data_IF_043058097472
#
_entry.id   IF_043058097472
#
_cell.length_a   1.000
_cell.length_b   1.000
_cell.length_c   1.000
_cell.angle_alpha   90.00
_cell.angle_beta   90.00
_cell.angle_gamma   90.00
#
_symmetry.space_group_name_H-M   'P 1'
#
loop_
_entity.id
_entity.type
_entity.pdbx_description
1 polymer ?
#
# COMPACT_ATOMS: atom_id res chain seq x y z
N UNK A 1 -0.47 15.58 7.25
CA UNK A 1 -2.22 15.57 7.55
C UNK A 1 -2.42 13.95 7.75
N UNK A 2 -2.75 13.46 8.83
CA UNK A 2 -3.08 12.22 9.28
C UNK A 2 -3.71 11.38 7.91
N UNK A 3 -3.16 10.35 7.70
CA UNK A 3 -3.86 9.45 6.73
C UNK A 3 -5.06 8.71 7.55
N UNK A 4 -6.44 9.11 7.03
CA UNK A 4 -7.40 8.11 7.79
C UNK A 4 -7.90 7.27 6.88
N UNK A 5 -7.24 6.11 7.91
CA UNK A 5 -7.29 4.85 7.28
C UNK A 5 -8.27 3.92 8.06
N UNK A 6 -9.03 3.64 7.58
CA UNK A 6 -10.52 3.13 7.90
C UNK A 6 -10.53 1.45 7.57
N UNK A 7 -9.62 0.72 8.62
CA UNK A 7 -9.54 -0.85 8.99
C UNK A 7 -10.91 -1.48 9.13
N UNK A 8 -11.91 -1.68 8.01
CA UNK A 8 -12.65 -2.16 8.64
C UNK A 8 -12.76 -3.97 8.47
N UNK A 9 -11.75 -4.56 9.90
CA UNK A 9 -11.63 -6.08 9.04
C UNK A 9 -13.08 -6.42 9.98
N UNK A 10 -13.79 -7.47 9.04
CA UNK A 10 -14.91 -8.40 9.98
C UNK A 10 -14.54 -9.50 9.81
N UNK A 11 -13.57 -10.22 10.96
CA UNK A 11 -13.44 -11.99 10.48
C UNK A 11 -14.44 -12.19 12.00
N UNK A 12 -15.42 -13.09 10.76
CA UNK A 12 -16.40 -14.21 11.71
C UNK A 12 -14.96 -14.85 12.53
N UNK A 13 -15.39 -15.19 13.49
CA UNK A 13 -14.86 -15.79 14.81
C UNK A 13 -15.69 -16.49 15.27
N UNK A 14 -15.75 -18.13 15.02
CA UNK A 14 -16.60 -19.02 15.89
C UNK A 14 -15.79 -19.54 17.35
N UNK A 15 -15.89 -19.32 18.24
CA UNK A 15 -16.01 -19.59 19.32
C UNK A 15 -16.15 -20.52 20.21
N UNK A 16 -16.04 -21.63 19.98
CA UNK A 16 -15.64 -22.99 20.52
C UNK A 16 -14.61 -23.10 21.18
N UNK A 17 -14.97 -23.33 22.71
CA UNK A 17 -13.41 -23.26 23.29
C UNK A 17 -12.73 -23.98 23.23
N UNK A 18 -11.45 -23.14 22.91
CA UNK A 18 -10.04 -23.62 22.74
C UNK A 18 -9.30 -24.20 24.09
N UNK A 19 -9.50 -25.23 24.53
CA UNK A 19 -8.06 -25.70 24.93
C UNK A 19 -7.05 -25.85 24.22
N UNK A 20 -5.87 -24.97 24.43
CA UNK A 20 -4.50 -25.00 23.51
C UNK A 20 -3.68 -26.07 24.44
N UNK A 21 -4.25 -27.29 23.62
CA UNK A 21 -2.95 -28.54 23.67
C UNK A 21 -2.25 -28.20 22.83
N UNK A 22 -0.69 -28.28 22.68
CA UNK A 22 0.22 -27.72 22.00
C UNK A 22 0.63 -29.28 20.92
N UNK A 23 0.76 -29.11 19.43
CA UNK A 23 0.62 -29.99 18.91
C UNK A 23 1.76 -28.90 18.13
N UNK A 24 3.06 -28.82 18.15
CA UNK A 24 4.29 -28.12 17.54
C UNK A 24 4.28 -29.21 16.03
N UNK A 25 3.76 -29.29 14.91
CA UNK A 25 4.37 -29.22 13.65
C UNK A 25 5.02 -28.58 13.28
N UNK A 26 6.19 -29.49 13.72
CA UNK A 26 7.54 -28.54 12.50
C UNK A 26 7.04 -28.91 11.14
N UNK A 27 6.54 -28.06 10.22
CA UNK A 27 6.42 -27.88 9.03
C UNK A 27 8.11 -27.20 8.66
N UNK A 28 8.90 -27.94 8.06
CA UNK A 28 10.49 -27.43 7.40
C UNK A 28 9.93 -26.05 7.12
N UNK A 29 10.41 -24.96 7.62
CA UNK A 29 10.20 -23.76 7.02
C UNK A 29 11.69 -23.94 6.06
N UNK A 30 11.07 -24.25 4.98
CA UNK A 30 12.26 -23.49 3.97
C UNK A 30 12.29 -22.05 3.91
N UNK A 31 13.36 -21.52 4.50
CA UNK A 31 14.13 -20.10 4.70
C UNK A 31 14.63 -20.17 3.10
N UNK A 32 13.04 -19.63 2.62
CA UNK A 32 13.59 -18.70 1.08
C UNK A 32 13.93 -17.06 1.83
N UNK A 33 15.33 -17.29 1.89
CA UNK A 33 16.31 -16.09 2.16
C UNK A 33 16.17 -15.36 0.90
N UNK A 34 14.88 -14.92 0.30
CA UNK A 34 14.65 -13.75 -0.38
C UNK A 34 15.67 -12.77 0.47
N UNK A 35 17.27 -12.55 0.24
CA UNK A 35 17.74 -10.87 0.47
C UNK A 35 17.24 -9.86 -0.53
N UNK A 36 15.93 -9.63 -0.42
CA UNK A 36 14.96 -8.65 -1.09
C UNK A 36 15.72 -7.74 -1.45
N UNK A 37 16.48 -7.71 -2.82
CA UNK A 37 17.18 -6.48 -3.27
C UNK A 37 16.90 -5.36 -2.59
N UNK A 38 17.79 -4.43 -2.11
CA UNK A 38 17.24 -3.26 -1.89
C UNK A 38 17.79 -2.45 -2.66
N UNK A 39 16.05 -1.57 -2.67
CA UNK A 39 16.11 -0.64 -3.59
C UNK A 39 16.30 0.71 -3.25
N UNK A 40 16.63 1.29 -4.42
CA UNK A 40 16.98 2.76 -3.92
C UNK A 40 15.58 3.94 -3.12
N UNK A 41 15.79 4.64 -2.90
CA UNK A 41 14.27 5.86 -2.23
C UNK A 41 14.20 6.55 -3.56
N UNK A 42 13.11 6.50 -4.21
CA UNK A 42 12.88 7.16 -5.63
C UNK A 42 13.18 8.24 -5.07
N UNK A 43 13.29 9.28 -4.18
CA UNK A 43 13.35 10.43 -3.84
C UNK A 43 15.00 10.68 -3.40
N UNK A 44 15.20 12.05 -2.80
CA UNK A 44 16.27 12.06 -2.27
C UNK A 44 16.55 12.96 -1.37
N UNK A 45 15.23 12.83 -0.62
CA UNK A 45 14.48 12.94 0.75
C UNK A 45 14.04 11.91 1.47
N UNK A 46 14.37 11.67 2.87
CA UNK A 46 14.07 10.68 3.52
C UNK A 46 12.37 10.37 3.31
N UNK A 47 12.31 8.92 3.40
CA UNK A 47 10.74 8.06 2.98
C UNK A 47 10.11 8.65 4.32
N UNK A 48 8.89 9.32 3.68
CA UNK A 48 7.50 9.24 5.03
C UNK A 48 6.29 8.43 3.91
N UNK A 49 5.58 7.74 4.49
CA UNK A 49 4.20 7.56 3.81
C UNK A 49 3.43 8.24 4.17
N UNK A 50 2.49 8.56 3.29
CA UNK A 50 0.96 8.28 3.29
C UNK A 50 -0.15 7.46 3.06
N UNK A 51 0.32 6.53 2.95
CA UNK A 51 -0.68 4.92 2.66
C UNK A 51 0.61 3.65 2.58
N UNK A 52 0.24 2.80 3.15
CA UNK A 52 0.74 1.73 3.53
C UNK A 52 0.04 0.44 2.28
N UNK A 53 0.46 -0.38 2.23
CA UNK A 53 0.17 -1.56 1.19
C UNK A 53 -0.84 -2.11 2.23
N UNK A 54 -1.41 -3.06 1.61
CA UNK A 54 -2.76 -3.67 1.56
C UNK A 54 -3.75 -2.61 2.81
N UNK A 55 -3.60 -1.68 2.89
CA UNK A 55 -4.66 -0.58 3.15
C UNK A 55 -5.58 -0.42 2.30
N UNK A 56 -7.30 -0.52 3.45
CA UNK A 56 -8.30 -0.67 2.84
C UNK A 56 -9.03 -0.04 2.25
N UNK A 57 -9.48 0.57 0.86
CA UNK A 57 -9.60 1.70 0.39
C UNK A 57 -10.74 1.18 0.03
N UNK A 58 -11.69 2.27 -0.56
CA UNK A 58 -13.19 2.28 -0.98
C UNK A 58 -13.97 1.04 -1.16
N UNK A 59 -12.96 0.50 -2.50
CA UNK A 59 -13.19 -0.56 -3.18
C UNK A 59 -12.13 -1.87 -3.60
N UNK A 60 -11.22 -1.86 -3.59
CA UNK A 60 -9.86 -2.38 -3.25
C UNK A 60 -9.21 -2.20 -2.13
N UNK A 61 -7.71 -3.23 -1.96
CA UNK A 61 -6.74 -2.97 -1.10
C UNK A 61 -6.04 -2.19 -1.65
N UNK A 62 -4.84 -1.32 -1.06
CA UNK A 62 -3.93 -0.61 -1.61
C UNK A 62 -2.79 -1.47 -2.02
N UNK A 63 -2.01 -1.59 -3.41
CA UNK A 63 -1.29 -2.37 -3.75
C UNK A 63 0.00 -1.91 -3.56
N UNK A 64 0.39 -1.03 -3.26
CA UNK A 64 1.68 -0.05 -3.09
C UNK A 64 1.68 0.56 -1.92
N UNK A 65 2.70 1.41 -2.09
CA UNK A 65 2.58 2.72 -0.52
C UNK A 65 2.74 4.09 -1.33
N UNK A 66 2.13 4.76 -0.44
CA UNK A 66 2.11 6.02 -0.89
C UNK A 66 3.44 7.40 -0.69
N UNK A 67 4.53 7.32 -0.93
CA UNK A 67 5.63 8.34 -1.01
C UNK A 67 4.51 9.90 -0.88
N UNK A 68 5.09 10.65 0.55
CA UNK A 68 4.84 11.54 0.45
C UNK A 68 5.24 12.75 -0.09
N UNK A 69 5.32 13.74 -1.03
CA UNK A 69 6.14 14.70 -1.84
C UNK A 69 6.08 16.06 -0.93
N UNK A 70 6.30 15.93 0.23
CA UNK A 70 5.95 17.29 0.98
C UNK A 70 4.92 18.47 0.44
N UNK A 71 3.78 17.41 0.52
CA UNK A 71 2.88 18.40 0.11
C UNK A 71 2.19 19.09 -1.56
N UNK A 72 3.62 18.74 -2.36
CA UNK A 72 3.82 19.58 -3.16
C UNK A 72 3.63 18.23 -4.91
N UNK A 73 3.83 18.81 -6.13
CA UNK A 73 3.71 18.22 -7.19
C UNK A 73 5.34 18.58 -6.99
N UNK A 74 6.16 17.95 -8.93
CA UNK A 74 7.50 18.08 -9.49
C UNK A 74 8.02 17.78 -8.66
N UNK A 75 8.38 16.71 -7.74
CA UNK A 75 9.53 16.71 -6.99
C UNK A 75 10.29 15.42 -8.09
N UNK A 76 11.69 15.50 -8.06
CA UNK A 76 12.12 14.20 -9.39
C UNK A 76 12.00 13.27 -8.78
N UNK A 77 11.26 11.94 -10.01
CA UNK A 77 11.04 10.89 -9.73
C UNK A 77 12.33 10.04 -9.97
N UNK A 78 13.28 9.11 -9.42
CA UNK A 78 14.32 8.25 -9.93
C UNK A 78 13.73 6.77 -9.76
N UNK A 79 14.14 6.00 -11.05
CA UNK A 79 14.26 4.66 -10.64
C UNK A 79 14.73 4.21 -9.26
N UNK A 80 14.35 3.26 -8.98
CA UNK A 80 14.79 2.27 -8.17
C UNK A 80 16.16 1.46 -8.20
N UNK A 81 15.90 0.98 -9.92
CA UNK A 81 17.13 -0.20 -10.35
C UNK A 81 17.50 0.21 -11.71
N UNK A 82 18.30 -0.36 -12.37
CA UNK A 82 18.21 -0.55 -13.65
C UNK A 82 17.26 -1.74 -14.24
N UNK A 83 16.72 -0.92 -15.76
CA UNK A 83 15.91 -2.06 -16.13
C UNK A 83 15.34 -0.94 -17.28
N UNK A 84 14.09 -1.76 -17.95
CA UNK A 84 13.67 -0.42 -18.85
C UNK A 84 12.17 -0.31 -19.02
N UNK A 85 11.46 0.67 -19.42
CA UNK A 85 10.34 1.26 -19.32
C UNK A 85 9.68 -0.11 -20.28
N UNK A 86 8.44 -0.72 -19.88
CA UNK A 86 7.86 -1.79 -20.10
C UNK A 86 6.54 -1.19 -20.08
N UNK A 87 6.01 -0.35 -19.67
CA UNK A 87 4.69 -0.01 -19.83
C UNK A 87 4.47 1.17 -19.35
N UNK A 88 3.45 2.30 -20.45
CA UNK A 88 3.16 3.70 -20.36
C UNK A 88 1.43 3.74 -20.11
N UNK A 89 1.00 4.63 -18.94
CA UNK A 89 -0.67 4.61 -18.95
C UNK A 89 -0.33 6.00 -19.01
N UNK A 90 -1.84 6.89 -20.15
CA UNK A 90 -1.82 8.51 -19.52
C UNK A 90 -3.80 7.75 -19.23
N UNK A 91 -4.23 8.11 -18.18
CA UNK A 91 -5.40 8.22 -18.46
C UNK A 91 -6.23 9.20 -17.51
N UNK A 92 -7.10 10.44 -17.60
CA UNK A 92 -8.05 10.60 -16.93
C UNK A 92 -8.05 9.91 -15.19
N UNK A 93 -8.02 8.66 -14.64
CA UNK A 93 -8.55 7.58 -14.12
C UNK A 93 -7.40 6.75 -13.68
N UNK A 94 -7.76 5.89 -12.32
CA UNK A 94 -6.66 5.19 -11.75
C UNK A 94 -5.56 5.71 -11.10
N UNK A 95 -4.24 4.81 -12.03
CA UNK A 95 -2.94 6.01 -11.88
C UNK A 95 -2.66 7.46 -12.69
N UNK A 96 -3.33 7.93 -13.42
CA UNK A 96 -3.31 9.00 -14.02
C UNK A 96 -1.96 8.80 -15.33
N UNK A 97 -1.18 8.90 -14.85
CA UNK A 97 0.06 9.22 -15.93
C UNK A 97 1.02 7.94 -14.86
N UNK A 98 1.01 7.11 -15.36
CA UNK A 98 1.64 5.87 -15.02
C UNK A 98 2.50 5.17 -15.77
N UNK A 99 4.16 4.93 -14.79
CA UNK A 99 5.59 4.02 -15.44
C UNK A 99 5.18 3.01 -14.89
N UNK A 100 5.87 1.89 -15.93
CA UNK A 100 5.68 0.65 -15.07
C UNK A 100 7.52 0.23 -16.01
N UNK A 101 8.16 -0.26 -14.98
CA UNK A 101 9.59 -0.24 -15.45
C UNK A 101 10.00 -2.08 -15.04
N UNK A 102 10.33 -2.31 -15.51
CA UNK A 102 10.99 -4.24 -15.72
C UNK A 102 12.37 -3.92 -15.14
N UNK A 103 12.69 -4.72 -14.82
CA UNK A 103 14.05 -4.95 -13.88
C UNK A 103 14.31 -6.12 -14.01
N UNK A 104 15.67 -6.10 -14.34
CA UNK A 104 16.72 -7.53 -14.33
C UNK A 104 16.51 -9.31 -13.25
N UNK A 105 16.33 -8.49 -12.07
CA UNK A 105 15.64 -9.32 -11.12
C UNK A 105 14.45 -10.02 -11.17
N UNK A 106 13.38 -9.77 -11.93
CA UNK A 106 12.07 -10.07 -12.16
C UNK A 106 11.09 -9.82 -11.29
N UNK A 107 11.37 -8.65 -11.37
CA UNK A 107 10.44 -7.53 -10.30
C UNK A 107 9.95 -5.57 -11.22
N UNK A 108 9.14 -5.68 -11.31
CA UNK A 108 8.40 -4.65 -11.70
C UNK A 108 8.26 -3.56 -11.32
N UNK A 109 8.27 -2.28 -10.83
CA UNK A 109 8.18 -0.90 -10.25
C UNK A 109 6.99 -0.11 -11.23
N UNK A 110 5.76 -0.11 -10.60
CA UNK A 110 4.94 0.99 -10.88
C UNK A 110 4.86 2.45 -10.24
N UNK A 111 4.96 3.36 -10.83
CA UNK A 111 5.29 4.93 -10.41
C UNK A 111 3.64 5.66 -10.44
N UNK A 112 2.81 6.05 -10.15
CA UNK A 112 1.49 6.40 -9.94
C UNK A 112 1.63 8.25 -10.30
N UNK A 113 0.52 8.26 -10.77
CA UNK A 113 -0.18 9.83 -10.72
C UNK A 113 1.18 10.78 -10.55
N UNK A 114 1.92 10.58 -12.06
CA UNK A 114 2.80 11.10 -11.77
C UNK A 114 2.68 12.29 -12.93
N UNK A 115 2.95 13.83 -12.23
CA UNK A 115 2.84 15.02 -13.11
C UNK A 115 3.15 14.96 -14.41
N UNK A 116 4.57 14.61 -14.99
CA UNK A 116 5.11 14.71 -16.37
C UNK A 116 6.22 13.32 -16.08
N UNK A 117 6.33 12.75 -17.29
CA UNK A 117 7.74 11.91 -17.63
C UNK A 117 8.78 12.87 -17.90
N UNK A 118 9.97 12.48 -18.09
CA UNK A 118 11.17 12.84 -18.26
C UNK A 118 11.16 13.19 -20.01
N UNK A 119 12.15 13.75 -20.53
CA UNK A 119 12.10 13.97 -21.87
C UNK A 119 11.91 12.80 -22.69
N UNK A 120 13.16 12.29 -22.56
CA UNK A 120 12.70 10.90 -23.39
C UNK A 120 11.84 10.12 -23.55
N UNK A 121 10.81 10.06 -22.20
CA UNK A 121 9.85 9.05 -22.33
C UNK A 121 8.46 10.02 -22.77
N UNK A 122 8.72 11.34 -22.02
CA UNK A 122 7.11 12.16 -22.78
C UNK A 122 7.27 11.83 -24.15
N UNK A 123 8.42 12.48 -24.67
CA UNK A 123 8.80 12.59 -26.36
C UNK A 123 7.74 10.91 -27.06
N UNK A 124 8.59 9.96 -26.64
CA UNK A 124 7.29 8.87 -26.94
C UNK A 124 5.96 8.72 -27.00
N UNK A 125 6.07 8.96 -25.81
CA UNK A 125 4.00 9.19 -25.37
C UNK A 125 3.78 10.11 -26.05
N UNK A 126 3.60 11.64 -26.37
CA UNK A 126 3.44 12.48 -27.13
C UNK A 126 3.29 11.55 -29.00
N UNK A 127 4.23 10.90 -29.06
CA UNK A 127 4.43 10.39 -30.29
C UNK A 127 3.69 9.10 -31.02
N UNK A 128 3.68 8.62 -30.00
CA UNK A 128 2.10 7.26 -29.49
C UNK A 128 0.35 8.26 -29.45
N UNK A 129 0.70 9.09 -29.03
CA UNK A 129 -0.70 9.83 -28.80
C UNK A 129 -0.89 10.50 -29.99
N UNK A 130 0.13 10.92 -30.84
CA UNK A 130 -0.20 11.92 -32.21
C UNK A 130 -0.95 10.21 -33.09
N UNK A 131 0.18 8.97 -33.09
CA UNK A 131 -0.29 8.03 -33.93
C UNK A 131 -1.44 7.81 -33.69
N UNK A 132 -2.14 7.73 -32.48
CA UNK A 132 -3.39 6.96 -31.92
C UNK A 132 -4.30 8.10 -31.80
N UNK A 133 -4.22 9.02 -32.49
CA UNK A 133 -5.54 10.44 -32.54
C UNK A 133 -6.11 10.75 -31.05
N UNK A 134 -5.02 9.33 -29.35
CA UNK A 134 -5.92 9.95 -28.84
C UNK A 134 -5.09 10.19 -27.19
N UNK A 135 -5.28 11.35 -26.64
CA UNK A 135 -4.27 11.58 -25.63
C UNK A 135 -4.30 10.49 -24.03
N UNK A 136 -5.89 9.18 -24.42
CA UNK A 136 -5.51 8.15 -23.31
C UNK A 136 -4.80 7.21 -24.10
N UNK A 137 -3.74 6.61 -23.33
CA UNK A 137 -2.44 5.86 -24.37
C UNK A 137 -2.25 4.42 -23.36
N UNK A 138 -2.20 3.64 -23.80
CA UNK A 138 -1.59 2.45 -23.03
C UNK A 138 -0.43 1.87 -23.44
N UNK A 139 0.61 2.33 -23.68
CA UNK A 139 1.78 1.59 -24.67
C UNK A 139 2.42 0.57 -23.46
N UNK A 140 2.87 -0.61 -24.19
CA UNK A 140 3.67 -2.11 -24.22
C UNK A 140 5.21 -1.94 -24.49
N UNK A 141 6.32 -1.67 -24.34
CA UNK A 141 7.67 -1.61 -24.66
C UNK A 141 7.92 -2.56 -24.65
N UNK A 142 9.39 -2.89 -25.63
CA UNK A 142 10.31 -4.04 -25.72
C UNK A 142 11.51 -3.57 -24.89
N UNK A 143 12.35 -4.04 -24.13
CA UNK A 143 13.38 -3.75 -23.45
C UNK A 143 14.21 -2.58 -23.98
N UNK A 144 14.54 -2.90 -25.72
CA UNK A 144 16.10 -1.95 -26.07
C UNK A 144 14.98 -0.65 -26.45
N UNK A 145 13.32 -0.25 -26.08
CA UNK A 145 12.97 0.94 -26.55
C UNK A 145 13.44 2.20 -26.05
N UNK A 146 13.58 1.54 -24.75
CA UNK A 146 13.29 2.89 -23.36
C UNK A 146 14.04 2.31 -22.38
N UNK A 147 15.62 1.97 -22.15
CA UNK A 147 16.14 1.15 -21.17
C UNK A 147 16.40 2.89 -20.43
N UNK A 148 16.75 2.29 -18.78
CA UNK A 148 16.93 3.27 -17.83
C UNK A 148 17.63 2.82 -17.03
N UNK A 149 19.04 3.78 -16.31
CA UNK A 149 20.01 3.56 -15.69
C UNK A 149 19.55 3.41 -14.15
N UNK A 150 19.89 2.39 -13.06
CA UNK A 150 19.53 2.82 -11.61
C UNK A 150 20.23 4.66 -11.34
N UNK A 151 18.69 5.14 -10.58
CA UNK A 151 18.90 6.81 -10.17
C UNK A 151 18.99 7.22 -11.60
N UNK A 152 18.43 6.74 -12.51
CA UNK A 152 17.47 7.99 -13.44
C UNK A 152 16.36 8.75 -13.05
N UNK A 153 16.24 9.86 -13.26
CA UNK A 153 15.09 10.88 -12.87
C UNK A 153 14.34 10.26 -14.12
N UNK A 154 13.07 9.74 -14.20
CA UNK A 154 11.85 9.24 -14.99
C UNK A 154 10.68 10.19 -15.22
N UNK A 155 11.08 10.81 -14.36
CA UNK A 155 8.90 11.49 -14.10
C UNK A 155 9.42 12.27 -13.06
N UNK A 156 8.74 13.52 -12.70
CA UNK A 156 7.95 14.02 -11.47
C UNK A 156 7.05 13.79 -10.65
N UNK A 157 7.07 13.58 -9.82
CA UNK A 157 5.88 13.29 -8.88
C UNK A 157 4.69 14.64 -9.15
N UNK A 158 3.19 13.98 -8.71
CA UNK A 158 2.49 14.54 -8.93
C UNK A 158 0.69 14.33 -8.20
N UNK A 159 -0.22 14.53 -8.85
CA UNK A 159 -1.44 14.55 -8.43
C UNK A 159 -2.46 14.19 -9.39
N UNK A 160 -1.91 13.08 -10.71
CA UNK A 160 -2.81 12.89 -11.74
C UNK A 160 -3.95 11.82 -11.50
N UNK A 161 -5.04 11.39 -12.36
CA UNK A 161 -5.60 10.34 -11.81
C UNK A 161 -6.81 10.21 -10.82
N UNK A 162 -6.97 9.21 -10.55
CA UNK A 162 -7.87 9.47 -8.91
C UNK A 162 -7.19 9.19 -7.78
N UNK A 163 -6.31 10.69 -7.54
CA UNK A 163 -5.59 10.72 -6.44
C UNK A 163 -6.32 12.43 -5.84
N UNK A 164 -6.32 11.88 -4.32
CA UNK A 164 -6.71 13.06 -3.27
C UNK A 164 -5.71 14.27 -3.13
N UNK A 165 -4.98 14.03 -3.37
CA UNK A 165 -4.24 14.88 -2.94
C UNK A 165 -1.92 14.38 -3.90
N UNK A 166 -1.32 15.73 -3.73
CA UNK A 166 0.15 15.34 -3.98
C UNK A 166 1.05 14.22 -3.62
N UNK A 167 1.40 13.21 -3.80
CA UNK A 167 2.05 12.35 -3.69
C UNK A 167 2.66 11.07 -4.89
N UNK A 168 3.54 9.78 -4.48
CA UNK A 168 3.90 9.06 -5.76
C UNK A 168 3.63 8.09 -4.97
N UNK A 169 2.18 7.24 -5.65
CA UNK A 169 1.54 5.93 -5.64
C UNK A 169 3.00 4.84 -6.08
N UNK A 170 3.25 4.11 -5.27
CA UNK A 170 4.58 2.82 -5.81
C UNK A 170 3.96 1.54 -5.54
N UNK A 171 4.65 0.71 -6.70
CA UNK A 171 4.31 -0.74 -6.42
C UNK A 171 5.33 -1.32 -6.67
N UNK A 172 5.93 -2.58 -6.20
CA UNK A 172 6.37 -3.80 -6.70
C UNK A 172 5.92 -4.85 -7.12
N UNK A 173 6.18 -5.73 -8.31
CA UNK A 173 5.14 -6.28 -9.10
C UNK A 173 6.28 -7.94 -9.35
N UNK A 174 5.84 -8.80 -9.12
CA UNK A 174 6.31 -9.74 -9.82
C UNK A 174 6.31 -9.56 -11.60
N UNK A 175 7.04 -10.09 -12.17
CA UNK A 175 7.15 -9.76 -13.40
C UNK A 175 6.07 -10.28 -14.51
N UNK A 176 6.41 -11.93 -14.21
CA UNK A 176 5.26 -13.19 -14.71
C UNK A 176 4.01 -13.04 -14.80
N UNK A 177 3.72 -12.82 -12.98
CA UNK A 177 2.50 -12.99 -12.60
C UNK A 177 1.73 -11.92 -12.56
N UNK A 178 2.68 -10.51 -12.37
CA UNK A 178 1.47 -9.32 -12.10
C UNK A 178 1.39 -9.40 -10.61
N UNK A 179 1.85 -10.22 -9.54
CA UNK A 179 1.22 -10.05 -8.37
C UNK A 179 1.88 -8.99 -7.87
N UNK A 180 1.31 -8.46 -7.03
CA UNK A 180 1.57 -7.19 -6.09
C UNK A 180 2.33 -7.89 -4.89
N UNK A 181 3.64 -7.23 -4.85
CA UNK A 181 4.21 -7.52 -3.56
C UNK A 181 4.55 -6.12 -2.15
N UNK A 182 4.40 -6.42 -0.92
CA UNK A 182 4.55 -5.56 0.08
C UNK A 182 6.13 -4.58 -0.40
N UNK A 183 6.01 -3.29 -0.75
CA UNK A 183 7.28 -3.15 -1.43
C UNK A 183 8.03 -2.17 0.25
N UNK A 184 7.65 -1.97 1.54
CA UNK A 184 7.87 -2.35 2.98
C UNK A 184 9.29 -2.83 3.15
N UNK A 185 9.39 -4.34 2.40
CA UNK A 185 10.40 -5.74 2.61
C UNK A 185 11.18 -4.78 1.57
N UNK A 186 11.34 -4.34 0.72
CA UNK A 186 12.60 -3.60 -0.10
C UNK A 186 13.09 -2.00 0.76
N UNK A 187 12.32 -1.68 1.61
CA UNK A 187 13.04 -0.40 1.95
C UNK A 187 12.74 -0.09 3.77
N UNK A 188 12.83 -1.82 4.39
CA UNK A 188 12.87 -1.38 5.55
C UNK A 188 14.02 -1.40 6.79
N UNK A 189 15.10 -1.15 5.89
CA UNK A 189 16.00 -0.13 5.91
C UNK A 189 16.27 1.51 6.05
N UNK A 190 15.63 1.90 5.46
CA UNK A 190 15.34 3.19 5.31
C UNK A 190 13.62 3.74 5.65
N UNK A 191 12.52 3.19 5.95
CA UNK A 191 11.64 3.64 6.74
C UNK A 191 11.83 3.12 8.16
N UNK A 192 12.06 4.41 8.71
CA UNK A 192 12.15 4.48 10.64
C UNK A 192 10.73 5.07 10.86
N UNK A 193 9.71 3.86 11.86
CA UNK A 193 8.79 4.21 12.45
C UNK A 193 8.85 3.77 13.90
N UNK A 194 8.64 4.61 14.69
CA UNK A 194 8.95 4.13 16.04
C UNK A 194 7.50 4.51 16.90
N UNK A 195 6.62 5.04 16.53
CA UNK A 195 5.40 5.25 16.78
C UNK A 195 4.13 4.29 16.78
N UNK A 196 3.43 3.75 17.73
CA UNK A 196 2.77 2.34 17.61
C UNK A 196 1.38 3.16 16.87
N UNK A 197 0.54 2.33 16.49
CA UNK A 197 -0.37 3.09 16.29
C UNK A 197 -1.98 2.88 16.96
N UNK A 198 -2.31 3.91 17.00
CA UNK A 198 -3.37 4.23 17.88
C UNK A 198 -4.70 3.82 17.64
N UNK A 199 -5.37 2.99 18.35
CA UNK A 199 -6.63 2.92 18.62
C UNK A 199 -7.55 3.68 19.09
N UNK A 200 -8.34 3.92 18.32
CA UNK A 200 -9.61 4.88 18.25
C UNK A 200 -10.96 4.66 18.67
N UNK A 201 -11.05 3.20 18.42
CA UNK A 201 -12.71 2.87 18.94
C UNK A 201 -12.74 1.51 18.28
N UNK A 202 -13.15 0.15 18.98
CA UNK A 202 -13.62 -1.13 19.06
C UNK A 202 -15.04 -1.18 18.81
N UNK A 203 -15.20 -1.46 17.50
CA UNK A 203 -17.24 -2.27 17.35
C UNK A 203 -17.03 -3.39 17.54
N UNK A 204 -18.04 -4.28 18.41
CA UNK A 204 -18.32 -5.58 18.70
C UNK A 204 -19.54 -5.75 18.01
N UNK A 205 -19.65 -6.50 16.92
CA UNK A 205 -20.90 -6.80 16.10
C UNK A 205 -21.99 -8.37 15.77
N UNK A 206 -23.12 -8.02 17.12
CA UNK A 206 -23.55 -9.06 17.36
C UNK A 206 -23.99 -9.97 14.94
N UNK A 207 -23.75 -11.29 14.90
CA UNK A 207 -24.46 -11.28 13.61
C UNK A 207 -25.74 -11.93 13.85
N UNK A 208 -26.63 -11.31 12.66
CA UNK A 208 -28.21 -11.41 13.24
C UNK A 208 -28.24 -12.73 12.97
N UNK A 209 -29.24 -12.96 14.27
CA UNK A 209 -30.13 -14.61 14.57
C UNK A 209 -28.89 -15.18 14.84
N UNK A 210 -27.66 -14.87 15.01
CA UNK A 210 -26.04 -15.87 15.29
C UNK A 210 -25.32 -15.49 16.16
N UNK A 211 -25.70 -14.15 16.92
CA UNK A 211 -24.76 -13.65 17.74
C UNK A 211 -25.27 -12.91 18.79
N UNK A 212 -24.61 -12.28 20.19
CA UNK A 212 -24.84 -11.78 21.12
C UNK A 212 -24.01 -11.39 21.81
N UNK A 213 -23.67 -10.06 22.01
CA UNK A 213 -23.04 -9.15 23.19
C UNK A 213 -23.68 -8.85 23.97
N UNK A 214 -23.65 -8.78 25.38
CA UNK A 214 -23.67 -8.31 26.76
C UNK A 214 -25.29 -8.46 26.71
N UNK A 215 -25.67 -10.05 25.89
CA UNK A 215 -27.33 -10.27 26.13
C UNK A 215 -28.24 -9.87 25.33
N UNK A 216 -27.24 -8.89 24.61
CA UNK A 216 -27.98 -8.17 23.17
C UNK A 216 -28.03 -8.16 21.84
N UNK A 217 -28.50 -8.26 20.90
CA UNK A 217 -28.25 -8.48 19.49
C UNK A 217 -28.10 -6.68 19.06
N UNK A 218 -27.60 -6.01 19.32
CA UNK A 218 -27.00 -4.91 19.06
C UNK A 218 -25.46 -4.26 19.25
N UNK A 219 -25.15 -3.72 18.30
CA UNK A 219 -23.65 -3.26 18.20
C UNK A 219 -22.66 -3.00 19.19
N UNK A 220 -22.15 -3.07 20.32
CA UNK A 220 -20.59 -2.56 20.87
C UNK A 220 -19.98 -1.78 20.92
N UNK A 221 -19.93 -0.05 21.33
CA UNK A 221 -18.69 0.65 20.88
C UNK A 221 -17.85 0.32 22.07
N UNK A 222 -16.79 0.26 21.64
CA UNK A 222 -15.83 0.79 22.74
C UNK A 222 -14.69 1.44 22.34
N UNK A 223 -14.54 2.08 23.31
CA UNK A 223 -13.60 3.62 23.21
C UNK A 223 -11.87 3.00 23.95
N UNK A 224 -10.99 2.68 24.08
CA UNK A 224 -9.76 2.29 24.91
C UNK A 224 -9.66 3.76 25.32
N UNK A 225 -9.00 2.98 26.64
CA UNK A 225 -8.28 4.00 27.84
C UNK A 225 -6.90 4.12 27.37
N UNK A 226 -6.54 5.23 27.38
CA UNK A 226 -4.71 5.26 27.48
C UNK A 226 -4.19 5.63 28.70
N UNK A 227 -3.25 4.66 28.74
CA UNK A 227 -2.63 4.76 30.45
C UNK A 227 -1.50 5.95 29.87
N UNK A 228 -0.88 6.32 30.90
CA UNK A 228 0.19 7.36 30.77
C UNK A 228 1.80 6.69 30.34
N UNK A 229 1.77 5.41 29.89
CA UNK A 229 2.82 4.86 29.26
C UNK A 229 2.67 4.67 28.38
N UNK A 230 1.29 5.07 27.21
CA UNK A 230 0.97 4.74 25.83
C UNK A 230 0.05 3.41 25.66
N UNK A 231 0.24 2.93 27.05
CA UNK A 231 -0.44 1.68 26.58
C UNK A 231 -1.87 1.89 26.59
N UNK A 232 -2.75 1.12 25.50
CA UNK A 232 -4.20 1.13 25.40
C UNK A 232 -4.94 -0.06 25.98
N UNK A 233 -5.67 0.09 26.66
CA UNK A 233 -6.74 -0.54 27.45
C UNK A 233 -8.20 -0.67 26.80
N UNK A 234 -8.93 -1.81 26.97
CA UNK A 234 -10.13 -1.74 26.97
C UNK A 234 -10.67 -2.10 28.67
N UNK A 235 -11.95 -1.25 28.99
CA UNK A 235 -12.12 -1.28 30.51
C UNK A 235 -13.55 -1.90 30.40
N UNK A 236 -13.73 -2.85 31.40
CA UNK A 236 -15.27 -3.97 31.25
C UNK A 236 -15.16 -4.87 31.12
N UNK A 237 -15.97 -5.75 31.38
CA UNK A 237 -16.37 -7.42 31.19
C UNK A 237 -17.10 -7.10 29.81
N UNK A 238 -16.58 -8.13 28.97
CA UNK A 238 -17.61 -7.94 27.53
C UNK A 238 -17.87 -9.80 27.42
N UNK A 239 -19.12 -10.17 27.31
CA UNK A 239 -19.49 -11.45 27.09
C UNK A 239 -20.23 -11.05 25.69
N UNK A 240 -19.72 -12.28 25.39
CA UNK A 240 -20.25 -12.58 23.64
C UNK A 240 -20.62 -14.35 23.40
N UNK A 241 -21.70 -14.56 22.42
CA UNK A 241 -21.70 -15.54 22.42
C UNK A 241 -22.28 -15.62 21.16
N UNK A 242 -21.92 -17.37 19.95
CA UNK A 242 -22.24 -17.14 18.66
C UNK A 242 -21.31 -16.36 18.29
N UNK A 243 -21.93 -16.05 16.90
CA UNK A 243 -21.01 -15.29 15.88
C UNK A 243 -21.22 -14.02 16.05
N UNK A 244 -19.66 -13.45 15.91
CA UNK A 244 -19.48 -11.90 16.24
C UNK A 244 -18.72 -11.29 15.42
N UNK A 245 -19.04 -10.05 14.71
CA UNK A 245 -17.62 -9.38 14.28
C UNK A 245 -16.71 -8.43 14.83
N UNK A 246 -15.25 -8.21 14.34
CA UNK A 246 -14.78 -6.83 14.68
C UNK A 246 -14.38 -6.13 13.95
N UNK A 247 -14.70 -4.84 14.34
CA UNK A 247 -14.36 -3.55 13.71
C UNK A 247 -13.43 -2.78 14.70
N UNK A 248 -12.16 -2.79 14.01
CA UNK A 248 -11.08 -1.64 14.60
C UNK A 248 -11.12 -0.21 14.04
N UNK A 249 -11.62 0.64 14.65
CA UNK A 249 -10.54 2.31 14.34
C UNK A 249 -9.37 2.76 14.87
N UNK A 250 -8.12 2.06 13.55
CA UNK A 250 -6.94 2.71 14.25
C UNK A 250 -6.57 3.94 13.23
N UNK A 251 -5.66 4.72 13.59
CA UNK A 251 -4.64 5.47 13.12
C UNK A 251 -3.42 5.09 13.28
N UNK A 252 -2.50 4.82 12.15
CA UNK A 252 -1.43 4.79 12.45
C UNK A 252 -0.56 6.42 11.61
N UNK A 253 0.34 6.51 12.75
CA UNK A 253 1.10 7.92 12.21
C UNK A 253 3.00 7.84 12.30
N UNK A 254 3.08 7.99 11.08
CA UNK A 254 5.39 7.80 10.77
C UNK A 254 5.50 9.40 11.29
N UNK A 255 6.58 9.47 11.73
CA UNK A 255 7.40 9.88 13.05
C UNK A 255 7.76 11.19 11.55
#
# INVERSE_FOLDING_TARGET
>A
AASDVYKRQVIPMNIRSIYLAGLFAIIGSHIINTNAQQLRNPFDFPILLSGNFGELRSNHFHSGIDFKTQGVEGKPVHTVQEGYVSRISVSPWGYGNGLYITHPDGTTTVYGHLQKFSKKIANYVKEQQYAQESFNVNLFLTPDLLPVEKNEVVALSGNTGSSGGPHLHFEVRDTETEEVMDPLDYFSDRITDTRPPKIQGIQIVPIEGKGVVNGKSKKLEIKPVTAKNGKQTITGKIEAWGEIGLAVKAYDYMD
#
